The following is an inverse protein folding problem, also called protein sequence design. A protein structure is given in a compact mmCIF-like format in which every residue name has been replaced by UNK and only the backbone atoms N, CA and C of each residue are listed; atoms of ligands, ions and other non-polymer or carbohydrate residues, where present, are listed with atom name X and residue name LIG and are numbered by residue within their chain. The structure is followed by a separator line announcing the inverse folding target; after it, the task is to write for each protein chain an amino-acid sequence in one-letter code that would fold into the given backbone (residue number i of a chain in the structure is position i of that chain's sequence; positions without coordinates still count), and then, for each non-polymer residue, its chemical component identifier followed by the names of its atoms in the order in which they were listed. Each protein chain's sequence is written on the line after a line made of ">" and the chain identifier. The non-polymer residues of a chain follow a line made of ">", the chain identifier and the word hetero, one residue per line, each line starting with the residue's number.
data_IF_251074903457
#
_entry.id   IF_251074903457
#
_cell.length_a   1.000
_cell.length_b   1.000
_cell.length_c   1.000
_cell.angle_alpha   90.00
_cell.angle_beta   90.00
_cell.angle_gamma   90.00
#
_symmetry.space_group_name_H-M   'P 1'
#
loop_
_entity.id
_entity.type
_entity.pdbx_description
1 polymer ?
#
# COMPACT_ATOMS: atom_id res chain seq x y z
N UNK A 1 13.30 3.02 13.35
CA UNK A 1 11.58 3.10 12.31
C UNK A 1 10.83 2.57 12.78
N UNK A 2 9.64 2.53 13.24
CA UNK A 2 9.06 1.49 13.44
C UNK A 2 8.60 0.45 12.83
N UNK A 3 9.10 -0.69 12.65
CA UNK A 3 8.81 -2.11 11.42
C UNK A 3 7.22 -2.47 12.11
N UNK A 4 6.31 -2.10 11.19
CA UNK A 4 5.35 -2.85 10.91
C UNK A 4 5.91 -3.84 10.77
N UNK A 5 4.90 -5.20 11.63
CA UNK A 5 4.72 -6.74 11.23
C UNK A 5 3.46 -6.93 11.16
N UNK A 6 2.68 -7.90 10.11
CA UNK A 6 1.50 -8.61 9.78
C UNK A 6 1.53 -9.97 10.34
N UNK A 7 0.48 -10.20 11.07
CA UNK A 7 0.15 -11.65 11.56
C UNK A 7 -1.00 -11.86 10.87
N UNK A 8 -0.83 -12.34 9.95
CA UNK A 8 -2.15 -13.16 8.98
C UNK A 8 -2.73 -14.33 9.64
N UNK A 9 -3.88 -14.37 9.85
CA UNK A 9 -4.59 -15.53 10.25
C UNK A 9 -6.20 -15.87 9.67
N UNK A 10 -6.47 -16.52 9.67
CA UNK A 10 -7.80 -17.47 8.77
C UNK A 10 -8.10 -18.56 9.92
N UNK A 11 -9.23 -18.66 10.00
CA UNK A 11 -10.23 -20.02 10.37
C UNK A 11 -10.95 -20.75 9.48
N UNK A 12 -9.86 -21.95 9.29
CA UNK A 12 -10.46 -22.63 8.17
C UNK A 12 -11.62 -22.81 7.69
N UNK A 13 -12.45 -22.47 6.34
CA UNK A 13 -13.54 -22.85 6.18
C UNK A 13 -13.87 -21.22 6.40
N UNK A 14 -13.51 -20.08 6.87
CA UNK A 14 -14.22 -18.64 6.89
C UNK A 14 -13.60 -18.00 5.54
N UNK A 15 -14.92 -17.27 4.99
CA UNK A 15 -14.62 -16.41 4.70
C UNK A 15 -13.61 -14.94 5.04
N UNK A 16 -13.56 -14.60 6.10
CA UNK A 16 -12.82 -13.84 6.86
C UNK A 16 -11.45 -13.91 7.32
N UNK A 17 -10.60 -12.88 6.81
CA UNK A 17 -9.44 -13.47 7.10
C UNK A 17 -8.65 -12.06 7.87
N UNK A 18 -7.89 -12.11 9.01
CA UNK A 18 -7.90 -11.67 10.16
C UNK A 18 -6.18 -11.31 10.45
N UNK A 19 -5.89 -9.88 9.74
CA UNK A 19 -4.43 -9.61 9.89
C UNK A 19 -4.34 -8.63 11.22
N UNK A 20 -3.47 -8.79 12.15
CA UNK A 20 -3.17 -8.12 13.17
C UNK A 20 -1.77 -7.60 13.13
N UNK A 21 -1.64 -6.10 13.67
CA UNK A 21 -0.60 -5.53 13.47
C UNK A 21 -0.15 -5.18 14.55
N UNK A 22 1.37 -5.19 14.94
CA UNK A 22 2.41 -4.95 15.90
C UNK A 22 2.05 -3.64 16.74
N UNK A 23 1.56 -2.48 15.42
CA UNK A 23 1.46 -0.88 15.87
C UNK A 23 0.14 -1.00 15.37
N UNK A 24 -0.22 -0.17 16.49
CA UNK A 24 -1.62 0.92 16.30
C UNK A 24 -1.56 1.79 14.86
N UNK A 25 -2.72 1.65 14.20
CA UNK A 25 -3.11 2.65 12.78
C UNK A 25 -3.22 4.34 13.58
N UNK A 26 -3.91 4.27 14.52
CA UNK A 26 -4.33 5.18 14.84
C UNK A 26 -5.83 5.76 14.62
N UNK A 27 -6.09 4.41 14.80
CA UNK A 27 -8.08 4.36 14.43
C UNK A 27 -8.54 4.41 16.02
N UNK A 28 -9.50 4.92 16.24
CA UNK A 28 -10.34 5.04 17.42
C UNK A 28 -11.88 4.51 17.67
N UNK A 29 -11.99 4.11 16.86
CA UNK A 29 -13.08 3.80 16.12
C UNK A 29 -13.44 2.45 15.05
N UNK A 30 -14.21 1.49 14.97
CA UNK A 30 -14.29 0.45 14.23
C UNK A 30 -14.61 1.11 12.97
N UNK A 31 -13.91 1.01 11.63
CA UNK A 31 -14.44 1.46 10.58
C UNK A 31 -14.84 0.55 9.20
N UNK A 32 -15.97 0.59 9.08
CA UNK A 32 -16.30 -0.61 7.87
C UNK A 32 -16.66 0.19 6.25
N UNK A 33 -15.87 -0.60 5.60
CA UNK A 33 -15.71 -0.72 3.92
C UNK A 33 -16.30 -1.38 3.34
N UNK A 34 -17.59 -0.67 2.62
CA UNK A 34 -18.30 -1.82 1.50
C UNK A 34 -18.53 -1.83 0.54
N UNK A 35 -17.38 -0.74 0.02
CA UNK A 35 -16.89 -0.32 -1.59
C UNK A 35 -16.34 0.60 -1.67
N UNK A 36 -15.99 0.85 -2.54
CA UNK A 36 -14.17 1.79 -3.01
C UNK A 36 -15.20 3.36 -2.74
N UNK A 37 -16.02 3.33 -3.37
CA UNK A 37 -16.51 4.73 -2.73
C UNK A 37 -16.39 5.15 -0.58
N UNK A 38 -17.08 4.29 -0.13
CA UNK A 38 -16.45 4.52 1.34
C UNK A 38 -14.89 4.52 1.47
N UNK A 39 -13.99 4.02 0.69
CA UNK A 39 -12.58 3.89 0.78
C UNK A 39 -12.08 5.17 0.62
N UNK A 40 -12.91 6.09 0.09
CA UNK A 40 -11.86 7.58 -0.67
C UNK A 40 -11.28 8.15 0.49
N UNK A 41 -10.86 8.02 1.91
CA UNK A 41 -10.11 8.73 2.94
C UNK A 41 -9.54 7.44 3.21
N UNK A 42 -9.53 6.03 2.07
CA UNK A 42 -8.35 5.35 2.96
C UNK A 42 -7.50 4.92 1.90
N UNK A 43 -6.47 5.35 1.59
CA UNK A 43 -5.82 4.64 0.16
C UNK A 43 -5.32 3.06 0.42
N UNK A 44 -5.24 2.68 1.38
CA UNK A 44 -5.20 1.36 1.92
C UNK A 44 -6.46 0.04 1.70
N UNK A 45 -7.20 0.65 1.61
CA UNK A 45 -8.27 0.32 1.73
C UNK A 45 -9.25 -0.04 0.01
N UNK A 46 -8.78 1.45 -0.09
CA UNK A 46 -8.88 1.03 -1.63
C UNK A 46 -8.12 0.53 -2.67
N UNK A 47 -7.00 -0.02 -2.46
CA UNK A 47 -5.83 -0.85 -2.31
C UNK A 47 -6.25 -2.38 -2.34
N UNK A 48 -6.93 -2.76 -1.28
CA UNK A 48 -7.34 -3.79 -1.03
C UNK A 48 -8.62 -4.48 -1.89
N UNK A 49 -9.65 -3.04 -2.17
CA UNK A 49 -10.62 -3.33 -3.39
C UNK A 49 -10.49 -3.46 -4.85
N UNK A 50 -9.24 -3.25 -5.01
CA UNK A 50 -8.48 -3.71 -6.21
C UNK A 50 -8.46 -5.03 -7.12
N UNK A 51 -8.64 -5.87 -5.61
CA UNK A 51 -8.40 -7.35 -6.05
C UNK A 51 -9.93 -7.86 -5.53
N UNK A 52 -10.17 -8.25 -7.36
CA UNK A 52 -11.52 -8.89 -7.26
C UNK A 52 -12.37 -9.57 -6.61
N UNK A 53 -11.58 -10.04 -5.75
CA UNK A 53 -12.12 -11.26 -4.44
C UNK A 53 -12.46 -10.56 -2.82
N UNK A 54 -12.05 -9.07 -2.63
CA UNK A 54 -12.59 -8.69 -1.56
C UNK A 54 -13.40 -7.95 -1.70
N UNK A 55 -14.68 -8.27 -0.70
CA UNK A 55 -15.93 -8.21 -0.58
C UNK A 55 -16.28 -6.95 0.26
N UNK A 56 -15.38 -6.68 1.76
CA UNK A 56 -15.65 -5.69 2.82
C UNK A 56 -14.50 -5.89 3.98
N UNK A 57 -13.83 -4.61 4.00
CA UNK A 57 -12.73 -4.80 4.81
C UNK A 57 -13.31 -3.70 6.54
N UNK A 58 -12.97 -4.47 7.40
CA UNK A 58 -13.13 -4.09 8.55
C UNK A 58 -11.86 -3.53 9.12
N UNK A 59 -11.74 -2.06 9.19
CA UNK A 59 -10.66 -1.42 10.29
C UNK A 59 -10.62 -0.89 11.28
N UNK A 60 -9.50 -1.89 12.13
CA UNK A 60 -9.65 -1.00 13.91
C UNK A 60 -8.19 -0.66 14.43
N UNK A 61 -8.15 -0.74 15.26
CA UNK A 61 -6.90 0.01 16.07
C UNK A 61 -5.88 -0.52 15.60
N UNK A 62 -5.74 -1.82 15.87
CA UNK A 62 -4.59 -2.60 15.13
C UNK A 62 -4.78 -4.26 14.78
N UNK A 63 -6.38 -4.25 13.79
CA UNK A 63 -6.45 -5.39 13.51
C UNK A 63 -7.41 -4.51 12.09
N UNK A 64 -7.25 -5.81 10.86
CA UNK A 64 -7.76 -5.19 9.40
C UNK A 64 -7.87 -6.46 9.37
N UNK A 65 -9.52 -6.71 9.11
CA UNK A 65 -10.75 -7.93 8.98
C UNK A 65 -10.59 -7.50 7.60
N UNK A 66 -10.60 -8.54 6.57
CA UNK A 66 -10.82 -8.61 5.02
C UNK A 66 -11.80 -9.54 4.83
N UNK A 67 -13.04 -9.30 3.93
CA UNK A 67 -13.75 -10.54 3.90
C UNK A 67 -13.56 -10.98 2.24
N UNK A 68 -13.77 -11.97 1.88
CA UNK A 68 -13.18 -12.70 0.38
C UNK A 68 -14.92 -12.76 -0.28
N UNK A 69 -15.08 -13.12 -1.18
CA UNK A 69 -15.54 -13.47 -2.10
C UNK A 69 -15.76 -15.06 -2.22
N UNK A 70 -16.69 -16.42 -2.09
CA UNK A 70 -16.33 -17.34 -2.44
C UNK A 70 -15.77 -17.66 -3.44
N UNK A 71 -15.39 -17.10 -4.48
CA UNK A 71 -14.51 -17.77 -5.40
C UNK A 71 -12.74 -18.12 -5.46
N UNK A 72 -12.28 -17.51 -4.34
CA UNK A 72 -10.73 -17.59 -4.16
C UNK A 72 -11.11 -19.24 -2.87
N UNK A 73 -9.59 -19.25 -2.64
CA UNK A 73 -9.44 -19.78 -1.14
C UNK A 73 -8.69 -18.97 -0.22
N UNK A 74 -8.53 -18.73 0.99
CA UNK A 74 -7.62 -17.34 1.43
C UNK A 74 -6.13 -18.26 1.40
N UNK A 75 -5.86 -19.49 1.78
CA UNK A 75 -5.03 -20.39 1.79
C UNK A 75 -4.02 -19.81 0.58
N UNK A 76 -4.51 -19.59 -0.53
CA UNK A 76 -3.64 -19.39 -1.71
C UNK A 76 -3.21 -17.64 -1.93
N UNK A 77 -3.68 -16.88 -1.35
CA UNK A 77 -3.62 -15.50 -1.32
C UNK A 77 -3.27 -14.86 -0.18
N UNK A 78 -3.69 -15.34 1.08
CA UNK A 78 -3.41 -14.85 2.53
C UNK A 78 -1.76 -14.14 2.33
N UNK A 79 -1.05 -15.16 2.41
CA UNK A 79 0.53 -14.71 1.89
C UNK A 79 0.90 -13.40 1.52
N UNK A 80 0.29 -13.60 0.04
CA UNK A 80 0.43 -12.11 -0.87
C UNK A 80 0.00 -11.09 -0.39
N UNK A 81 -1.32 -10.92 0.44
CA UNK A 81 -2.28 -9.63 0.75
C UNK A 81 -1.22 -9.28 1.88
N UNK A 82 -1.07 -10.46 3.22
CA UNK A 82 -0.07 -10.28 4.48
C UNK A 82 1.09 -8.85 3.71
N UNK A 83 1.81 -9.88 2.84
CA UNK A 83 3.31 -9.15 2.26
C UNK A 83 2.50 -7.40 1.62
N UNK A 84 1.33 -7.20 0.97
CA UNK A 84 1.59 -6.07 0.24
C UNK A 84 0.67 -5.21 1.27
N UNK A 85 -0.13 -5.75 2.72
CA UNK A 85 -0.15 -4.84 3.86
C UNK A 85 1.39 -4.65 4.45
N UNK A 86 2.11 -5.25 4.66
CA UNK A 86 3.15 -4.96 5.53
C UNK A 86 4.33 -3.86 5.05
N UNK A 87 4.43 -4.46 3.32
CA UNK A 87 5.11 -3.17 2.59
C UNK A 87 4.20 -2.13 2.89
N UNK A 88 2.84 -1.93 2.70
CA UNK A 88 2.41 -1.14 2.32
C UNK A 88 2.36 -0.18 3.66
N UNK A 89 2.46 -0.39 4.71
CA UNK A 89 2.23 0.50 5.79
C UNK A 89 4.20 0.39 6.01
N UNK A 90 5.33 -0.12 6.17
CA UNK A 90 6.67 -0.06 6.17
C UNK A 90 6.68 1.17 5.15
N UNK A 91 6.55 0.78 3.17
CA UNK A 91 7.32 1.84 2.44
C UNK A 91 6.40 2.94 2.63
N UNK A 92 5.48 2.99 2.96
CA UNK A 92 4.39 4.41 2.68
C UNK A 92 4.51 5.60 2.09
N UNK A 93 3.12 5.53 1.49
CA UNK A 93 3.09 6.71 0.24
C UNK A 93 2.87 7.99 0.89
N UNK A 94 3.96 8.90 0.64
CA UNK A 94 3.87 10.80 1.36
C UNK A 94 2.67 10.65 2.06
N UNK A 95 3.72 11.08 3.01
CA UNK A 95 3.44 12.09 4.83
C UNK A 95 1.67 12.38 4.49
N UNK A 96 0.86 11.98 5.00
CA UNK A 96 -0.43 11.62 5.19
C UNK A 96 0.34 12.69 6.68
N UNK A 97 -0.26 14.27 6.79
CA UNK A 97 0.24 14.60 8.09
C UNK A 97 -0.68 14.65 9.54
N UNK A 98 -1.46 13.68 8.86
CA UNK A 98 -2.67 12.80 9.95
C UNK A 98 -2.07 11.42 10.67
N UNK A 99 -1.54 10.59 9.84
CA UNK A 99 -1.54 9.40 9.93
C UNK A 99 0.12 9.18 10.11
N UNK A 100 1.07 9.55 9.43
CA UNK A 100 2.56 9.50 9.99
C UNK A 100 2.95 8.11 9.30
N UNK A 101 2.05 7.35 8.47
CA UNK A 101 2.65 6.22 7.34
C UNK A 101 3.45 6.73 6.59
N UNK A 102 5.06 6.77 5.68
CA UNK A 102 5.58 7.29 4.71
C UNK A 102 6.68 6.93 4.55
N UNK A 103 7.13 6.70 3.21
CA UNK A 103 9.16 6.94 3.20
C UNK A 103 8.63 8.85 2.71
N UNK A 104 9.56 9.53 4.06
CA UNK A 104 9.59 10.98 4.10
C UNK A 104 10.53 11.13 2.75
N UNK A 105 9.59 12.37 2.45
CA UNK A 105 10.17 13.03 1.64
C UNK A 105 10.61 14.55 1.26
N UNK A 106 11.69 14.61 1.55
CA UNK A 106 12.28 16.10 1.64
C UNK A 106 11.41 17.10 1.44
N UNK A 107 11.10 18.34 1.64
CA UNK A 107 10.44 19.89 0.78
C UNK A 107 11.07 20.11 -0.60
N UNK A 108 12.63 19.83 -0.44
CA UNK A 108 13.09 20.05 -1.99
C UNK A 108 12.65 19.20 -2.63
N UNK A 109 12.69 17.91 -2.41
CA UNK A 109 12.46 16.48 -3.34
C UNK A 109 10.38 16.63 -3.88
N UNK A 110 9.71 16.97 -2.96
CA UNK A 110 8.58 17.40 -3.13
C UNK A 110 8.39 18.45 -4.64
N UNK A 111 9.06 19.20 -4.38
CA UNK A 111 9.14 20.54 -5.13
C UNK A 111 9.75 19.92 -6.49
N UNK A 112 10.59 19.36 -6.63
CA UNK A 112 10.97 19.18 -7.74
C UNK A 112 10.10 17.78 -8.03
N UNK A 113 9.52 17.06 -7.90
CA UNK A 113 8.41 15.85 -7.97
C UNK A 113 7.30 16.82 -8.86
N UNK A 114 6.92 18.47 -8.23
CA UNK A 114 5.89 18.96 -8.74
C UNK A 114 6.08 19.31 -9.82
N UNK A 115 7.39 19.99 -10.18
CA UNK A 115 7.89 20.34 -11.61
C UNK A 115 7.56 19.11 -12.57
N UNK A 116 8.29 18.18 -12.36
CA UNK A 116 8.31 16.75 -13.02
C UNK A 116 6.97 16.40 -13.47
N UNK A 117 6.39 15.76 -12.34
CA UNK A 117 4.57 15.85 -12.93
C UNK A 117 3.53 16.67 -13.39
N UNK A 118 4.36 18.12 -12.81
CA UNK A 118 3.12 18.79 -13.26
C UNK A 118 3.57 19.70 -14.87
N UNK A 119 4.33 18.55 -15.92
CA UNK A 119 4.70 19.29 -16.93
C UNK A 119 5.85 20.23 -17.30
N UNK A 120 6.71 20.96 -16.20
CA UNK A 120 7.60 21.53 -15.60
C UNK A 120 9.39 20.64 -15.84
N UNK A 121 9.19 19.52 -16.76
CA UNK A 121 10.17 18.59 -16.52
C UNK A 121 11.64 19.09 -17.19
N UNK A 122 11.68 20.42 -18.25
CA UNK A 122 12.96 21.09 -18.51
C UNK A 122 13.44 21.44 -17.06
N UNK A 123 12.69 22.15 -16.25
CA UNK A 123 12.75 22.83 -15.39
C UNK A 123 14.00 21.96 -13.89
N UNK A 124 13.07 20.46 -13.91
CA UNK A 124 13.81 19.52 -13.01
C UNK A 124 14.83 19.29 -13.37
N UNK A 125 15.60 18.66 -14.93
CA UNK A 125 16.51 18.42 -15.73
C UNK A 125 17.54 19.81 -15.85
N UNK A 126 16.79 20.90 -15.34
CA UNK A 126 18.02 21.97 -14.91
C UNK A 126 18.48 22.19 -14.25
N UNK A 127 18.44 21.42 -13.07
CA UNK A 127 18.88 21.58 -11.57
C UNK A 127 20.05 20.83 -11.54
N UNK A 128 20.94 21.08 -10.70
CA UNK A 128 22.28 20.52 -10.67
C UNK A 128 21.93 19.47 -9.32
N UNK A 129 23.09 18.60 -9.43
CA UNK A 129 22.78 17.28 -8.99
C UNK A 129 23.30 17.71 -7.28
N UNK A 130 22.01 17.28 -6.33
CA UNK A 130 22.23 17.67 -5.20
C UNK A 130 21.38 16.57 -4.23
N UNK A 131 21.57 16.63 -2.77
CA UNK A 131 20.88 15.62 -1.59
C UNK A 131 19.13 15.01 -2.51
N UNK A 132 18.63 16.49 -2.75
CA UNK A 132 16.84 16.52 -3.04
C UNK A 132 16.47 15.62 -4.59
N UNK A 133 17.58 15.92 -5.78
CA UNK A 133 17.67 15.27 -6.99
C UNK A 133 17.74 13.70 -7.00
N UNK A 134 18.93 13.34 -5.88
CA UNK A 134 19.35 12.00 -5.46
C UNK A 134 18.57 11.53 -4.59
N UNK A 135 17.46 12.11 -4.07
CA UNK A 135 16.22 11.89 -3.13
C UNK A 135 15.08 10.88 -4.14
N UNK A 136 14.76 12.10 -5.09
CA UNK A 136 13.75 11.57 -6.25
C UNK A 136 14.36 10.68 -7.21
N UNK A 137 15.57 10.98 -7.55
CA UNK A 137 15.62 9.68 -8.51
C UNK A 137 15.60 8.20 -7.59
N UNK A 138 16.36 7.97 -6.47
CA UNK A 138 16.06 7.02 -5.41
C UNK A 138 14.20 6.45 -5.45
N UNK A 139 13.31 7.50 -5.43
CA UNK A 139 12.05 7.34 -4.83
C UNK A 139 11.42 6.72 -6.15
N UNK A 140 11.75 7.30 -7.72
CA UNK A 140 11.65 6.86 -8.57
C UNK A 140 12.11 5.44 -9.25
N UNK A 141 13.70 5.37 -8.92
CA UNK A 141 13.32 3.88 -9.21
C UNK A 141 13.29 3.13 -8.11
N UNK A 142 12.93 3.17 -6.72
CA UNK A 142 11.79 1.93 -6.19
C UNK A 142 10.24 1.85 -7.02
N UNK A 143 9.68 3.14 -7.37
CA UNK A 143 8.53 2.92 -7.95
C UNK A 143 8.54 2.16 -9.07
N UNK A 144 9.31 2.33 -9.96
CA UNK A 144 9.80 1.43 -11.32
C UNK A 144 10.09 0.26 -11.10
N UNK A 145 11.13 0.32 -9.86
CA UNK A 145 10.93 -1.90 -9.54
C UNK A 145 9.63 -2.16 -8.89
N UNK A 146 8.81 -1.75 -7.71
CA UNK A 146 7.78 -2.39 -7.16
C UNK A 146 6.52 -2.49 -8.73
N UNK A 147 6.87 -1.27 -9.60
CA UNK A 147 5.70 -1.18 -10.95
C UNK A 147 6.24 -2.19 -11.37
N UNK A 148 7.18 -2.81 -12.01
CA UNK A 148 8.21 -4.24 -12.61
C UNK A 148 7.89 -5.15 -11.78
N UNK A 149 8.22 -5.50 -10.85
CA UNK A 149 7.58 -6.01 -10.10
C UNK A 149 6.30 -7.09 -9.79
N UNK A 150 5.10 -6.13 -9.78
CA UNK A 150 4.06 -6.29 -9.74
C UNK A 150 4.07 -6.83 -11.41
N UNK A 151 4.00 -6.22 -12.54
CA UNK A 151 3.53 -6.92 -13.68
C UNK A 151 4.17 -8.14 -13.65
N UNK A 152 5.48 -8.63 -13.09
CA UNK A 152 5.97 -10.01 -13.26
C UNK A 152 5.27 -10.84 -11.98
N UNK A 153 4.71 -10.68 -11.23
CA UNK A 153 3.65 -11.35 -10.51
C UNK A 153 2.39 -11.74 -10.82
N UNK A 154 1.73 -10.65 -11.65
CA UNK A 154 0.50 -10.64 -12.28
C UNK A 154 0.64 -11.69 -13.52
N UNK A 155 1.90 -11.37 -14.24
CA UNK A 155 1.88 -12.64 -15.22
C UNK A 155 2.30 -14.21 -15.07
N UNK A 156 3.13 -13.98 -13.97
CA UNK A 156 3.73 -15.78 -13.26
C UNK A 156 2.18 -16.09 -12.45
N UNK A 157 1.54 -15.63 -12.26
CA UNK A 157 0.00 -16.45 -12.05
C UNK A 157 -0.54 -17.14 -13.17
N UNK A 158 -0.81 -16.28 -14.39
CA UNK A 158 -0.93 -16.89 -15.45
C UNK A 158 -0.08 -17.98 -16.22
N UNK A 159 1.03 -18.42 -16.06
CA UNK A 159 2.02 -19.30 -16.64
C UNK A 159 1.88 -20.71 -15.42
N UNK A 160 1.09 -20.57 -14.14
CA UNK A 160 0.85 -22.03 -13.76
C UNK A 160 -0.40 -22.82 -14.04
N UNK A 161 -0.77 -22.56 -15.12
CA UNK A 161 -1.77 -23.65 -15.72
C UNK A 161 -1.45 -24.67 -16.90
#
# INVERSE_FOLDING_TARGET
>A
MKQYSITAQVEQGEVVARFTLNHSVGIKKPLVFKNIEDAKGAPLVQQLFYLPFVKEVILQENCIEVTRFDILEWEDVLEEVREQLENYLNEGGVLCRRCRSGTSISPAALDIMRDILGGRLRQALALEESAATSEVTALATRALEHHIERRLRTVSVFERH
#
